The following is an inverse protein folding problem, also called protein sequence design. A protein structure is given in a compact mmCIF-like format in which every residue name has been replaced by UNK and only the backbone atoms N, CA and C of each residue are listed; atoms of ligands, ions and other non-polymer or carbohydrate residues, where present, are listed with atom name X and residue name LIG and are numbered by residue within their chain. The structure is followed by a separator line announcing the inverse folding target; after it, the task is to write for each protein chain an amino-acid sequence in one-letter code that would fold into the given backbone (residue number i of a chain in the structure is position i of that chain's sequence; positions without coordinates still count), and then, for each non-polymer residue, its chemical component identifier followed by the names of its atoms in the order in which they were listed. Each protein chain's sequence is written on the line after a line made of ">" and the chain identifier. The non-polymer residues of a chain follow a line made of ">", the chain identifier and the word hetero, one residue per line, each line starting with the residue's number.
data_IF_802402423133
#
_entry.id   IF_802402423133
#
_cell.length_a   1.000
_cell.length_b   1.000
_cell.length_c   1.000
_cell.angle_alpha   90.00
_cell.angle_beta   90.00
_cell.angle_gamma   90.00
#
_symmetry.space_group_name_H-M   'P 1'
#
loop_
_entity.id
_entity.type
_entity.pdbx_description
1 polymer ?
#
# COMPACT_ATOMS: atom_id res chain seq x y z
N UNK A 1 -5.67 21.44 12.88
CA UNK A 1 -4.46 20.97 12.25
C UNK A 1 -5.42 19.92 11.25
N UNK A 2 -5.57 21.07 9.53
CA UNK A 2 -6.48 20.83 8.51
C UNK A 2 -5.21 19.85 7.90
N UNK A 3 -5.87 19.17 7.63
CA UNK A 3 -5.74 17.62 7.32
C UNK A 3 -6.04 17.32 5.61
N UNK A 4 -6.72 18.49 4.82
CA UNK A 4 -6.98 18.95 3.48
C UNK A 4 -6.75 20.32 3.17
N UNK A 5 -6.05 20.16 1.66
CA UNK A 5 -5.68 20.75 1.01
C UNK A 5 -6.71 21.29 -0.07
N UNK A 6 -7.36 22.52 0.58
CA UNK A 6 -8.20 23.07 -0.41
C UNK A 6 -7.70 23.72 -1.39
N UNK A 7 -8.76 23.08 -2.46
CA UNK A 7 -7.81 23.40 -4.01
C UNK A 7 -7.70 24.70 -4.06
N UNK A 8 -8.72 25.72 -3.26
CA UNK A 8 -8.65 27.10 -3.57
C UNK A 8 -7.20 27.56 -2.65
N UNK A 9 -6.49 26.63 -1.83
CA UNK A 9 -5.18 26.90 -1.56
C UNK A 9 -4.02 26.42 -2.67
N UNK A 10 -3.97 26.10 -3.30
CA UNK A 10 -3.40 25.38 -4.40
C UNK A 10 -2.83 26.77 -5.41
N UNK A 11 -1.03 26.97 -5.24
CA UNK A 11 -0.74 28.21 -5.87
C UNK A 11 -1.10 28.19 -7.67
N UNK A 12 -0.95 28.95 -8.05
CA UNK A 12 -0.98 29.24 -9.64
C UNK A 12 0.33 28.63 -10.22
N UNK A 13 1.48 28.70 -9.83
CA UNK A 13 2.87 28.12 -10.21
C UNK A 13 3.55 27.67 -9.08
N UNK A 14 3.92 26.08 -9.28
CA UNK A 14 4.64 25.78 -8.31
C UNK A 14 6.49 25.97 -8.69
N UNK A 15 7.46 26.20 -7.58
CA UNK A 15 8.37 25.95 -7.82
C UNK A 15 9.60 24.78 -7.68
N UNK A 16 9.61 23.94 -8.76
CA UNK A 16 10.40 22.94 -8.45
C UNK A 16 12.05 22.57 -9.21
N UNK A 17 12.62 24.27 -8.97
CA UNK A 17 13.79 23.84 -9.19
C UNK A 17 14.65 23.28 -7.85
N UNK A 18 13.96 23.12 -6.76
CA UNK A 18 15.17 22.71 -5.91
C UNK A 18 14.46 21.34 -5.99
N UNK A 19 13.95 20.56 -6.69
CA UNK A 19 13.77 19.09 -7.01
C UNK A 19 15.22 18.28 -7.14
N UNK A 20 15.07 17.47 -5.94
CA UNK A 20 15.80 16.38 -5.64
C UNK A 20 15.64 15.14 -6.49
N UNK A 21 16.28 14.64 -7.54
CA UNK A 21 15.87 13.34 -7.92
C UNK A 21 16.39 12.31 -6.83
N UNK A 22 15.05 11.21 -6.53
CA UNK A 22 15.20 10.00 -6.00
C UNK A 22 15.39 10.78 -4.29
N UNK A 23 14.95 11.99 -4.17
CA UNK A 23 14.68 12.26 -2.71
C UNK A 23 14.52 11.42 -1.29
N UNK A 24 13.51 10.29 -1.78
CA UNK A 24 12.63 9.71 -0.62
C UNK A 24 13.25 8.02 -1.28
N UNK A 25 13.70 7.86 -2.38
CA UNK A 25 14.10 6.51 -3.20
C UNK A 25 14.99 5.56 -1.91
N UNK A 26 15.78 6.18 -1.13
CA UNK A 26 17.04 5.67 -0.16
C UNK A 26 15.51 5.30 1.26
N UNK A 27 14.58 5.75 1.29
CA UNK A 27 13.23 5.46 2.24
C UNK A 27 13.35 3.89 1.98
N UNK A 28 13.04 3.23 1.37
CA UNK A 28 12.22 1.92 1.08
C UNK A 28 13.67 0.85 0.56
N UNK A 29 13.95 -0.39 1.29
CA UNK A 29 14.86 -1.43 0.88
C UNK A 29 14.41 -1.55 0.02
N UNK A 30 15.55 -2.22 -0.73
CA UNK A 30 15.74 -1.99 -2.22
C UNK A 30 14.65 -3.59 -3.05
N UNK A 31 14.12 -4.57 -1.88
CA UNK A 31 13.52 -5.21 -2.41
C UNK A 31 11.69 -5.29 -1.88
N UNK A 32 11.74 -3.70 -1.51
CA UNK A 32 10.10 -3.23 -1.17
C UNK A 32 9.24 -2.94 -2.40
N UNK A 33 8.32 -3.87 -2.29
CA UNK A 33 7.17 -3.75 -3.19
C UNK A 33 6.41 -2.55 -2.77
N UNK A 34 6.15 -1.49 -3.30
CA UNK A 34 5.35 -0.14 -3.59
C UNK A 34 4.02 -0.66 -4.16
N UNK A 35 2.72 -0.66 -3.08
CA UNK A 35 1.34 -1.26 -3.73
C UNK A 35 0.50 0.04 -3.12
N UNK A 36 -0.60 0.34 -4.54
CA UNK A 36 -1.45 1.23 -4.35
C UNK A 36 -3.10 0.95 -3.52
N UNK A 37 -3.36 1.35 -2.44
CA UNK A 37 -4.56 0.70 -2.16
C UNK A 37 -5.48 1.60 -2.54
N UNK A 38 -6.99 1.43 -2.44
CA UNK A 38 -7.78 2.29 -2.84
C UNK A 38 -8.35 3.04 -1.48
N UNK A 39 -8.95 4.13 -1.76
CA UNK A 39 -9.32 5.09 -0.44
C UNK A 39 -9.85 5.08 0.59
N UNK A 40 -10.92 3.71 0.26
CA UNK A 40 -12.05 3.15 1.40
C UNK A 40 -10.87 1.91 1.96
N UNK A 41 -10.10 1.20 1.57
CA UNK A 41 -9.42 0.55 2.01
C UNK A 41 -8.74 0.78 3.18
N UNK A 42 -7.57 2.24 2.53
CA UNK A 42 -6.74 2.73 3.08
C UNK A 42 -7.35 3.62 4.31
N UNK A 43 -8.78 3.57 4.41
CA UNK A 43 -9.73 3.91 5.80
C UNK A 43 -9.63 3.29 7.06
N UNK A 44 -9.96 1.91 6.54
CA UNK A 44 -10.24 0.52 7.22
C UNK A 44 -8.38 0.21 7.90
N UNK A 45 -7.66 0.54 7.10
CA UNK A 45 -5.72 0.21 7.64
C UNK A 45 -5.35 1.00 7.20
N UNK A 46 -5.50 2.03 8.37
CA UNK A 46 -4.13 3.00 8.43
C UNK A 46 -2.81 2.92 8.19
N UNK A 47 -2.33 2.62 8.55
CA UNK A 47 -1.13 1.53 8.62
C UNK A 47 -0.61 0.19 7.62
N UNK A 48 0.11 0.47 7.19
CA UNK A 48 1.07 -1.05 6.57
C UNK A 48 0.88 -2.23 7.22
N UNK A 49 1.09 -1.95 8.46
CA UNK A 49 1.25 -2.78 9.73
C UNK A 49 0.02 -3.67 9.48
N UNK A 50 -1.01 -2.96 9.76
CA UNK A 50 -2.72 -3.41 9.73
C UNK A 50 -3.00 -3.94 8.16
N UNK A 51 -2.67 -3.49 7.55
CA UNK A 51 -2.73 -4.58 6.38
C UNK A 51 -1.99 -5.64 6.41
N UNK A 52 -1.14 -5.71 6.59
CA UNK A 52 -0.09 -6.99 6.56
C UNK A 52 -0.62 -8.25 7.14
N UNK A 53 -0.90 -7.56 8.30
CA UNK A 53 -1.35 -8.59 9.41
C UNK A 53 -3.11 -9.28 9.26
N UNK A 54 -4.06 -8.41 8.03
CA UNK A 54 -4.92 -8.46 7.55
C UNK A 54 -4.52 -9.42 6.58
N UNK A 55 -3.99 -9.38 6.00
CA UNK A 55 -3.43 -10.03 4.60
C UNK A 55 -2.85 -11.80 5.36
N UNK A 56 -2.23 -11.72 6.17
CA UNK A 56 -1.50 -13.42 6.57
C UNK A 56 -3.00 -13.45 7.45
N UNK A 57 -3.52 -13.40 7.64
CA UNK A 57 -4.87 -13.95 8.65
C UNK A 57 -5.53 -14.77 7.09
N UNK A 58 -5.38 -13.97 6.16
CA UNK A 58 -5.87 -14.32 4.65
C UNK A 58 -5.44 -15.34 4.43
N UNK A 59 -3.95 -15.27 4.05
CA UNK A 59 -3.34 -16.53 3.77
C UNK A 59 -3.43 -18.05 4.69
N UNK A 60 -3.60 -17.66 6.06
CA UNK A 60 -3.90 -18.54 6.80
C UNK A 60 -5.40 -19.06 6.46
N UNK A 61 -5.95 -18.33 6.31
CA UNK A 61 -7.26 -19.33 5.95
C UNK A 61 -7.22 -19.85 5.16
N UNK A 62 -6.78 -19.09 4.33
CA UNK A 62 -6.88 -20.08 2.45
C UNK A 62 -5.88 -21.40 2.44
N UNK A 63 -5.03 -20.92 3.61
CA UNK A 63 -3.90 -22.21 3.59
C UNK A 63 -4.91 -23.37 4.42
N UNK A 64 -5.70 -23.10 5.06
CA UNK A 64 -6.65 -24.02 5.89
C UNK A 64 -7.82 -24.58 5.31
N UNK A 65 -7.83 -23.55 4.18
CA UNK A 65 -8.74 -24.21 2.84
C UNK A 65 -8.64 -25.11 1.86
N UNK A 66 -7.44 -25.54 2.18
CA UNK A 66 -6.53 -26.83 0.94
C UNK A 66 -7.69 -27.48 0.07
N UNK A 67 -8.12 -27.07 -0.96
CA UNK A 67 -8.97 -27.34 -1.45
C UNK A 67 -8.75 -28.59 -1.93
N UNK A 68 -9.07 -30.20 -1.67
CA UNK A 68 -8.81 -31.12 -1.87
C UNK A 68 -7.79 -31.57 -3.22
N UNK A 69 -6.36 -31.56 -3.36
CA UNK A 69 -5.89 -31.81 -4.47
C UNK A 69 -6.58 -32.85 -5.15
N UNK A 70 -7.41 -32.50 -6.25
CA UNK A 70 -8.13 -33.79 -7.28
C UNK A 70 -7.09 -33.74 -8.29
N UNK A 71 -5.96 -34.22 -7.41
CA UNK A 71 -5.38 -35.37 -8.91
C UNK A 71 -3.99 -36.46 -7.98
N UNK A 72 -4.83 -37.63 -7.67
CA UNK A 72 -4.27 -39.19 -7.87
C UNK A 72 -4.90 -39.14 -9.24
N UNK A 73 -4.52 -39.03 -10.06
CA UNK A 73 -3.99 -40.69 -11.49
C UNK A 73 -3.33 -39.94 -12.73
N UNK A 74 -2.66 -40.59 -12.71
CA UNK A 74 -2.02 -41.20 -13.64
C UNK A 74 -0.44 -41.55 -13.84
#
# INVERSE_FOLDING_TARGET
>A
MKTELDIDDMPDEVDFSRGERGRFAGRLPADATLVVIEPDVAKAFPTASEVNSALRILMKAAAAVEIPSTRKAS
#
